data_IF_283015734763
#
_entry.id   IF_283015734763
#
_cell.length_a   1.000
_cell.length_b   1.000
_cell.length_c   1.000
_cell.angle_alpha   90.00
_cell.angle_beta   90.00
_cell.angle_gamma   90.00
#
_symmetry.space_group_name_H-M   'P 1'
#
loop_
_entity.id
_entity.type
_entity.pdbx_description
1 polymer ?
#
# COMPACT_ATOMS: atom_id res chain seq x y z
N UNK A 1 28.95 -24.46 -22.67
CA UNK A 1 29.23 -23.10 -22.05
C UNK A 1 28.95 -22.07 -23.45
N UNK A 2 30.63 -22.39 -24.05
CA UNK A 2 30.61 -21.22 -25.30
C UNK A 2 29.19 -21.06 -26.03
N UNK A 3 28.74 -22.50 -26.69
CA UNK A 3 27.77 -22.15 -27.23
C UNK A 3 26.50 -21.69 -26.75
N UNK A 4 25.92 -21.67 -25.36
CA UNK A 4 24.66 -21.40 -25.01
C UNK A 4 24.92 -19.92 -25.29
N UNK A 5 26.17 -19.63 -24.82
CA UNK A 5 26.34 -17.87 -24.97
C UNK A 5 26.54 -17.14 -26.15
N UNK A 6 26.57 -18.28 -27.03
CA UNK A 6 26.67 -17.57 -28.43
C UNK A 6 24.83 -17.41 -28.79
N UNK A 7 24.12 -18.77 -28.77
CA UNK A 7 23.10 -19.00 -29.13
C UNK A 7 22.35 -17.46 -27.91
N UNK A 8 22.33 -16.70 -26.84
CA UNK A 8 21.68 -15.97 -26.08
C UNK A 8 22.21 -14.92 -26.50
N UNK A 9 23.35 -14.60 -27.16
CA UNK A 9 23.69 -13.16 -27.83
C UNK A 9 23.06 -12.98 -29.45
N UNK A 10 23.14 -14.04 -29.78
CA UNK A 10 22.66 -14.08 -31.12
C UNK A 10 20.67 -13.23 -31.06
N UNK A 11 20.20 -14.62 -29.62
CA UNK A 11 18.72 -14.03 -29.64
C UNK A 11 18.56 -12.81 -29.17
N UNK A 12 19.51 -11.91 -28.63
CA UNK A 12 19.12 -10.55 -27.88
C UNK A 12 19.62 -9.84 -28.94
N UNK A 13 20.83 -9.88 -30.13
CA UNK A 13 20.79 -9.00 -30.82
C UNK A 13 19.46 -9.17 -32.43
N UNK A 14 19.26 -10.03 -32.39
CA UNK A 14 18.01 -10.16 -33.50
C UNK A 14 16.68 -9.51 -32.24
N UNK A 15 16.56 -9.34 -31.20
CA UNK A 15 15.47 -8.59 -30.80
C UNK A 15 15.65 -7.14 -30.26
N UNK A 16 17.16 -6.70 -30.67
CA UNK A 16 17.32 -5.14 -30.76
C UNK A 16 16.58 -4.40 -31.74
N UNK A 17 15.77 -5.15 -33.00
CA UNK A 17 15.09 -4.75 -33.37
C UNK A 17 14.04 -4.15 -32.96
N UNK A 18 13.39 -5.02 -31.82
CA UNK A 18 12.00 -4.01 -30.98
C UNK A 18 12.59 -3.53 -29.65
N UNK A 19 13.57 -2.90 -29.78
CA UNK A 19 14.18 -2.50 -28.70
C UNK A 19 12.97 -1.15 -28.12
N UNK A 20 12.36 -0.19 -29.31
CA UNK A 20 11.43 0.33 -28.72
C UNK A 20 10.18 -0.39 -27.72
N UNK A 21 9.58 -1.42 -27.91
CA UNK A 21 8.92 -2.01 -27.47
C UNK A 21 9.41 -2.51 -25.74
N UNK A 22 10.84 -3.28 -26.02
CA UNK A 22 11.67 -3.91 -24.92
C UNK A 22 11.80 -2.40 -23.89
N UNK A 23 12.01 -1.25 -24.90
CA UNK A 23 12.02 -0.27 -23.65
C UNK A 23 10.83 0.65 -22.81
N UNK A 24 9.70 0.23 -23.67
CA UNK A 24 8.35 0.46 -23.23
C UNK A 24 7.84 -0.37 -22.16
N UNK A 25 8.29 -1.96 -22.18
CA UNK A 25 8.23 -2.91 -21.31
C UNK A 25 9.35 -2.45 -19.82
N UNK A 26 9.79 -1.91 -20.51
CA UNK A 26 10.81 -1.27 -19.56
C UNK A 26 10.52 -0.35 -18.66
N UNK A 27 9.76 0.93 -19.28
CA UNK A 27 9.04 2.29 -18.49
C UNK A 27 7.73 1.36 -17.77
N UNK A 28 7.23 0.54 -18.12
CA UNK A 28 5.81 0.38 -17.53
C UNK A 28 6.69 -0.62 -16.11
N UNK A 29 7.46 -1.17 -15.97
CA UNK A 29 8.12 -1.89 -14.95
C UNK A 29 8.76 -0.79 -14.04
N UNK A 30 9.55 0.02 -14.82
CA UNK A 30 9.68 1.19 -13.96
C UNK A 30 8.63 1.99 -13.19
N UNK A 31 7.30 2.37 -13.75
CA UNK A 31 6.20 3.09 -13.62
C UNK A 31 5.92 2.27 -12.32
N UNK A 32 5.72 0.33 -12.16
CA UNK A 32 4.84 -0.23 -11.10
C UNK A 32 5.86 0.73 -9.60
N UNK A 33 7.72 -0.25 -10.19
CA UNK A 33 8.38 0.06 -8.93
C UNK A 33 7.93 1.56 -8.17
N UNK A 34 8.35 2.78 -8.80
CA UNK A 34 7.62 4.17 -8.67
C UNK A 34 6.19 4.45 -8.01
N UNK A 35 5.01 3.52 -8.33
CA UNK A 35 3.73 3.30 -7.66
C UNK A 35 4.14 3.04 -6.98
N UNK A 36 4.95 1.95 -6.61
CA UNK A 36 4.82 1.21 -4.83
C UNK A 36 5.83 2.00 -4.06
N UNK A 37 6.89 2.23 -4.44
CA UNK A 37 7.70 3.20 -3.49
C UNK A 37 6.42 4.16 -3.10
N UNK A 38 5.97 5.30 -3.93
CA UNK A 38 5.06 6.45 -3.58
C UNK A 38 4.41 5.87 -2.82
N UNK A 39 3.52 4.51 -2.71
CA UNK A 39 2.67 4.00 -1.89
C UNK A 39 3.08 3.60 -0.43
N UNK A 40 4.52 3.41 -0.15
CA UNK A 40 4.80 3.40 1.17
C UNK A 40 5.52 4.83 1.56
N UNK A 41 5.82 5.61 1.02
CA UNK A 41 6.37 7.27 1.43
C UNK A 41 5.10 7.98 2.05
N UNK A 42 3.84 7.92 1.05
CA UNK A 42 2.80 8.48 1.21
C UNK A 42 1.76 8.07 2.24
N UNK A 43 1.71 9.61 3.01
CA UNK A 43 0.79 9.49 4.77
C UNK A 43 -0.43 8.58 4.52
N UNK A 44 -0.49 8.06 5.36
CA UNK A 44 -2.01 7.21 5.06
C UNK A 44 -3.23 8.18 5.41
N UNK A 45 -3.06 9.51 5.53
CA UNK A 45 -4.11 10.48 5.75
C UNK A 45 -3.83 11.02 4.89
N UNK A 46 -4.65 12.67 4.26
CA UNK A 46 -4.84 13.95 3.67
C UNK A 46 -4.37 14.82 5.40
N UNK A 47 -3.38 15.51 4.73
CA UNK A 47 -3.01 17.06 4.91
C UNK A 47 -4.43 17.61 5.05
N UNK A 48 -4.84 17.61 6.79
CA UNK A 48 -6.50 17.89 7.00
C UNK A 48 -7.13 17.01 8.06
N UNK A 49 -6.70 16.27 8.69
CA UNK A 49 -7.59 15.82 9.46
C UNK A 49 -7.72 16.60 10.62
N UNK A 50 -8.28 17.58 10.58
CA UNK A 50 -8.59 18.73 11.55
C UNK A 50 -8.52 17.69 12.90
N UNK A 51 -7.54 18.09 13.94
CA UNK A 51 -7.73 16.99 14.99
C UNK A 51 -9.15 17.97 15.85
N UNK A 52 -10.22 16.71 15.81
CA UNK A 52 -11.37 16.88 15.90
C UNK A 52 -11.58 16.43 17.67
N UNK A 53 -11.10 17.15 18.39
CA UNK A 53 -11.15 17.55 20.35
C UNK A 53 -12.73 16.19 20.21
N UNK A 54 -12.39 15.51 20.52
CA UNK A 54 -13.66 14.04 21.27
C UNK A 54 -13.57 14.75 22.76
N UNK A 55 -14.63 14.96 23.19
CA UNK A 55 -15.04 15.01 24.79
C UNK A 55 -15.76 13.87 25.14
N UNK A 56 -14.94 13.43 26.11
CA UNK A 56 -15.49 12.08 26.13
C UNK A 56 -15.79 12.16 28.15
N UNK A 57 -16.89 11.81 28.44
CA UNK A 57 -17.29 11.70 30.30
C UNK A 57 -17.12 9.93 30.08
N UNK A 58 -16.54 9.60 31.10
CA UNK A 58 -16.16 8.10 31.92
C UNK A 58 -16.88 8.42 32.51
N UNK A 59 -18.46 7.17 33.01
CA UNK A 59 -19.12 7.22 34.45
C UNK A 59 -19.02 6.13 34.99
N UNK A 60 -18.26 6.26 35.55
CA UNK A 60 -18.67 4.94 36.50
C UNK A 60 -19.25 4.29 37.44
N UNK A 61 -19.86 3.19 37.04
CA UNK A 61 -21.55 2.83 37.63
C UNK A 61 -21.62 2.10 38.93
N UNK A 62 -22.26 2.29 39.85
CA UNK A 62 -22.49 1.46 41.14
C UNK A 62 -22.45 -0.24 40.52
N UNK A 63 -21.48 -0.69 41.28
CA UNK A 63 -21.48 -2.13 41.15
C UNK A 63 -22.69 -3.06 41.06
N UNK A 64 -23.62 -2.40 41.98
CA UNK A 64 -25.10 -3.25 42.49
C UNK A 64 -25.89 -2.99 41.43
N UNK A 65 -25.95 -2.60 40.67
CA UNK A 65 -26.29 -2.25 39.14
C UNK A 65 -26.65 -3.18 38.54
N UNK A 66 -28.05 -3.99 37.72
CA UNK A 66 -28.24 -4.81 37.33
C UNK A 66 -28.09 -4.30 35.41
N UNK A 67 -27.63 -5.41 34.91
CA UNK A 67 -27.34 -5.39 33.21
C UNK A 67 -28.46 -4.18 32.45
N UNK A 68 -29.79 -4.72 33.33
CA UNK A 68 -31.08 -4.07 32.46
C UNK A 68 -31.35 -3.04 33.01
N UNK A 69 -30.71 -2.19 34.00
CA UNK A 69 -30.67 -0.81 34.74
C UNK A 69 -29.73 -0.15 33.89
N UNK A 70 -28.24 -0.82 33.49
CA UNK A 70 -26.93 0.15 33.31
C UNK A 70 -27.53 0.21 31.53
N UNK A 71 -28.12 -0.70 30.86
CA UNK A 71 -29.29 -1.02 29.58
C UNK A 71 -30.20 0.20 29.60
N UNK A 72 -31.03 0.83 30.08
CA UNK A 72 -31.79 1.74 30.43
C UNK A 72 -31.35 2.82 30.43
N UNK A 73 -30.24 3.39 31.71
CA UNK A 73 -29.47 4.24 31.46
C UNK A 73 -29.11 4.39 30.42
N UNK A 74 -28.09 3.65 29.67
CA UNK A 74 -27.60 4.16 28.63
C UNK A 74 -28.14 4.59 27.38
N UNK A 75 -29.77 3.77 27.33
CA UNK A 75 -30.38 4.54 26.41
C UNK A 75 -31.09 5.81 26.20
N UNK A 76 -31.37 5.95 28.21
CA UNK A 76 -31.67 7.56 28.59
C UNK A 76 -30.45 8.31 27.81
N UNK A 77 -29.36 8.03 28.45
CA UNK A 77 -28.13 9.21 27.86
C UNK A 77 -28.00 8.79 26.18
N UNK A 78 -28.40 8.34 25.89
CA UNK A 78 -28.61 8.22 24.11
C UNK A 78 -29.36 8.88 23.66
N UNK A 79 -30.46 8.98 24.24
CA UNK A 79 -31.60 9.85 23.81
C UNK A 79 -31.54 11.20 24.36
N UNK A 80 -30.12 11.75 24.18
CA UNK A 80 -29.95 13.56 25.06
C UNK A 80 -29.48 13.79 23.67
N UNK A 81 -30.16 15.12 23.38
CA UNK A 81 -29.60 16.35 21.85
C UNK A 81 -27.89 16.35 22.12
N UNK A 82 -27.53 16.44 23.10
CA UNK A 82 -25.76 16.84 23.86
C UNK A 82 -24.98 15.39 23.74
N UNK A 83 -25.61 14.03 23.79
CA UNK A 83 -24.74 13.28 23.62
C UNK A 83 -24.49 12.63 21.75
N UNK A 84 -23.17 12.44 21.82
CA UNK A 84 -22.91 11.74 20.17
C UNK A 84 -22.93 10.03 20.10
N UNK A 85 -22.47 9.71 21.40
CA UNK A 85 -22.28 7.50 21.52
C UNK A 85 -22.05 7.83 22.70
N UNK A 86 -22.49 6.61 22.89
CA UNK A 86 -22.42 5.83 24.18
C UNK A 86 -22.00 4.38 24.06
N UNK A 87 -20.91 4.19 25.14
CA UNK A 87 -20.25 2.66 24.51
C UNK A 87 -20.17 2.07 26.22
N UNK A 88 -20.47 0.73 26.04
CA UNK A 88 -20.69 0.09 27.61
C UNK A 88 -18.86 0.04 27.30
N UNK A 89 -18.21 -0.41 28.51
CA UNK A 89 -16.74 -0.59 28.88
C UNK A 89 -16.88 -1.41 29.99
N UNK A 90 -15.58 -2.38 30.02
CA UNK A 90 -15.58 -3.26 31.04
C UNK A 90 -14.29 -3.27 31.97
N UNK A 91 -14.04 -3.97 33.37
CA UNK A 91 -13.48 -3.67 34.04
C UNK A 91 -12.59 -4.41 33.04
N UNK A 92 -10.71 -3.60 33.47
CA UNK A 92 -9.63 -4.18 32.44
C UNK A 92 -9.39 -3.42 30.95
N UNK A 93 -10.20 -2.71 31.05
CA UNK A 93 -10.00 -2.07 29.17
C UNK A 93 -9.10 -0.98 29.61
N UNK A 94 -8.30 -0.55 28.63
CA UNK A 94 -7.05 0.53 29.08
C UNK A 94 -7.59 1.57 27.92
N UNK A 95 -8.56 1.37 26.99
CA UNK A 95 -9.15 2.93 26.44
C UNK A 95 -10.36 3.18 26.36
N UNK A 96 -10.66 3.97 26.67
CA UNK A 96 -9.48 5.29 27.04
C UNK A 96 -9.04 5.88 27.75
N UNK A 97 -8.71 5.41 28.94
CA UNK A 97 -7.96 5.51 30.16
C UNK A 97 -8.22 3.86 30.72
N UNK A 98 -7.42 3.70 31.45
CA UNK A 98 -7.13 2.12 32.57
C UNK A 98 -9.04 2.35 33.00
N UNK A 99 -9.72 1.35 33.33
CA UNK A 99 -10.61 1.18 33.81
C UNK A 99 -10.49 0.02 34.40
N UNK A 100 -10.84 0.31 36.08
CA UNK A 100 -11.03 -0.46 37.16
C UNK A 100 -12.31 -1.06 37.94
N UNK A 101 -13.37 -0.61 37.00
CA UNK A 101 -14.47 -0.46 37.38
C UNK A 101 -15.60 -0.85 36.11
N UNK A 102 -16.64 -0.75 35.89
CA UNK A 102 -17.67 -1.08 34.57
C UNK A 102 -18.17 0.51 34.63
N UNK A 103 -18.01 0.88 33.12
CA UNK A 103 -18.12 2.27 33.04
C UNK A 103 -19.05 2.48 31.51
N UNK A 104 -19.87 3.55 31.55
CA UNK A 104 -19.99 3.84 30.62
C UNK A 104 -19.89 5.03 29.67
N UNK A 105 -18.80 5.05 28.69
CA UNK A 105 -18.20 5.87 28.04
C UNK A 105 -19.50 6.76 27.27
N UNK A 106 -19.42 8.15 27.44
CA UNK A 106 -20.11 8.82 26.67
C UNK A 106 -19.75 9.90 25.62
N UNK A 107 -19.88 10.11 24.50
CA UNK A 107 -19.02 11.39 23.58
C UNK A 107 -19.82 12.51 23.60
N UNK A 108 -19.87 13.48 23.91
CA UNK A 108 -20.54 14.47 24.05
C UNK A 108 -20.12 15.56 22.61
N UNK A 109 -21.24 15.61 22.00
CA UNK A 109 -21.18 16.89 20.76
C UNK A 109 -20.27 18.30 21.89
N UNK A 110 -20.25 18.93 20.28
CA UNK A 110 -19.42 19.98 20.24
C UNK A 110 -19.98 21.07 20.76
N UNK A 111 -19.82 21.74 22.04
CA UNK A 111 -20.64 22.72 22.59
C UNK A 111 -21.94 21.89 23.72
N UNK A 112 -21.93 21.11 24.05
CA UNK A 112 -22.70 20.12 24.84
C UNK A 112 -22.45 19.59 26.07
N UNK A 113 -20.67 19.74 26.06
CA UNK A 113 -20.26 19.10 27.50
C UNK A 113 -20.50 19.70 29.14
N UNK A 114 -20.71 20.53 28.98
CA UNK A 114 -21.17 21.08 30.50
C UNK A 114 -22.13 20.42 30.63
N UNK A 115 -23.39 20.93 30.23
CA UNK A 115 -24.77 20.71 30.14
C UNK A 115 -24.85 19.19 30.16
N UNK A 116 -24.22 18.30 29.13
CA UNK A 116 -24.05 16.89 29.15
C UNK A 116 -23.62 16.45 31.21
N UNK A 117 -22.31 17.15 31.26
CA UNK A 117 -21.52 16.61 32.99
C UNK A 117 -22.69 17.22 33.82
N UNK A 118 -23.58 18.41 34.18
CA UNK A 118 -24.64 18.22 34.76
C UNK A 118 -25.55 17.58 34.80
N UNK A 119 -26.06 17.11 33.92
CA UNK A 119 -27.27 15.83 33.73
C UNK A 119 -27.04 14.54 33.68
N UNK A 120 -25.76 14.10 33.55
CA UNK A 120 -25.12 13.01 34.19
C UNK A 120 -25.16 12.99 35.66
N UNK A 121 -24.31 13.76 36.46
CA UNK A 121 -24.35 13.34 37.64
C UNK A 121 -25.24 14.10 38.78
N UNK A 122 -26.43 14.13 38.12
CA UNK A 122 -27.69 13.90 38.74
C UNK A 122 -28.91 12.47 38.67
N UNK A 123 -27.90 11.33 37.70
CA UNK A 123 -28.66 10.48 37.39
C UNK A 123 -28.25 9.22 38.56
N UNK A 124 -29.08 8.66 39.05
CA UNK A 124 -28.88 7.74 40.19
C UNK A 124 -28.20 6.62 39.73
N UNK A 125 -27.43 5.80 40.45
CA UNK A 125 -26.33 4.71 39.81
C UNK A 125 -25.71 5.07 39.15
N UNK A 126 -24.50 6.36 38.86
CA UNK A 126 -23.88 6.76 38.51
C UNK A 126 -22.84 7.48 39.87
N UNK A 127 -21.61 6.61 39.90
CA UNK A 127 -21.02 6.92 40.66
C UNK A 127 -19.13 8.05 41.05
N UNK A 128 -19.13 8.19 39.74
CA UNK A 128 -18.20 9.00 39.82
C UNK A 128 -18.29 9.71 37.81
N UNK A 129 -17.75 10.84 37.96
CA UNK A 129 -17.38 10.94 36.33
C UNK A 129 -16.48 11.85 36.01
N UNK A 130 -15.49 10.92 35.50
CA UNK A 130 -14.41 11.98 34.52
C UNK A 130 -14.33 12.44 33.44
N UNK A 131 -14.20 13.78 33.22
CA UNK A 131 -13.93 14.40 31.47
C UNK A 131 -12.99 14.34 31.52
N UNK A 132 -12.65 13.75 29.85
CA UNK A 132 -11.62 13.41 29.32
C UNK A 132 -11.55 14.01 27.98
N UNK A 133 -10.78 14.94 27.72
CA UNK A 133 -10.82 15.45 26.21
C UNK A 133 -9.55 14.54 25.30
N UNK A 134 -9.93 13.96 24.37
CA UNK A 134 -9.43 13.17 23.48
C UNK A 134 -9.01 14.19 22.25
N UNK A 135 -7.73 13.99 21.79
CA UNK A 135 -7.90 14.29 20.08
C UNK A 135 -8.08 13.06 19.45
N UNK A 136 -9.34 12.94 19.10
CA UNK A 136 -9.02 11.21 18.08
C UNK A 136 -8.65 11.89 16.79
N UNK A 137 -7.50 11.41 16.33
CA UNK A 137 -7.41 11.11 14.74
C UNK A 137 -8.65 10.28 13.63
N UNK A 138 -10.06 11.14 13.26
CA UNK A 138 -10.93 10.17 12.55
C UNK A 138 -9.83 9.48 11.42
N UNK A 139 -10.58 8.59 11.17
CA UNK A 139 -9.86 7.71 10.30
C UNK A 139 -9.47 8.26 9.04
N UNK A 140 -8.55 8.91 8.72
CA UNK A 140 -8.13 9.49 7.46
C UNK A 140 -8.76 9.14 6.19
N UNK A 141 -9.43 10.31 5.21
CA UNK A 141 -9.29 9.11 3.84
C UNK A 141 -7.71 9.49 3.97
N UNK A 142 -7.79 8.33 2.21
CA UNK A 142 -6.26 8.32 1.64
C UNK A 142 -6.46 9.46 1.30
N UNK A 143 -5.16 9.90 0.96
CA UNK A 143 -5.01 10.97 0.43
C UNK A 143 -4.79 11.29 -1.05
N UNK A 144 -5.25 11.85 -1.70
CA UNK A 144 -5.64 11.75 -3.41
C UNK A 144 -4.48 11.32 -4.76
N UNK A 145 -3.16 11.54 -3.67
CA UNK A 145 -2.01 10.95 -4.56
C UNK A 145 -1.86 9.50 -3.88
N UNK A 146 -2.31 9.29 -2.79
CA UNK A 146 -2.20 7.27 -2.49
C UNK A 146 -3.23 7.34 -3.39
N UNK A 147 -4.40 7.29 -3.58
CA UNK A 147 -5.67 7.14 -4.52
C UNK A 147 -4.67 7.09 -5.96
N UNK A 148 -4.02 7.89 -6.74
CA UNK A 148 -3.56 8.05 -7.70
C UNK A 148 -2.29 6.90 -7.65
N UNK A 149 -1.85 6.70 -6.88
CA UNK A 149 -0.44 6.14 -7.08
C UNK A 149 -0.94 4.54 -6.83
N UNK A 150 -2.26 4.02 -6.02
CA UNK A 150 -2.88 2.73 -6.37
C UNK A 150 -3.62 2.63 -7.55
N UNK A 151 -3.49 3.96 -8.65
CA UNK A 151 -3.81 3.37 -9.78
C UNK A 151 -3.09 3.53 -10.81
N UNK A 152 -1.92 3.75 -10.65
CA UNK A 152 -1.21 4.14 -11.29
C UNK A 152 -0.16 2.72 -11.49
N UNK A 153 -0.21 2.10 -10.11
CA UNK A 153 0.19 0.75 -9.76
C UNK A 153 -0.73 0.02 -10.40
N UNK A 154 -2.06 -0.16 -10.55
CA UNK A 154 -2.82 -1.07 -10.96
C UNK A 154 -2.33 -1.06 -12.57
N UNK A 155 -2.48 0.08 -13.38
CA UNK A 155 -2.83 0.06 -14.70
C UNK A 155 -1.34 -0.41 -15.35
N UNK A 156 -0.47 0.44 -14.63
CA UNK A 156 1.17 -0.14 -14.70
C UNK A 156 1.61 -1.36 -14.73
N UNK A 157 0.69 -2.13 -13.68
CA UNK A 157 1.07 -3.59 -13.53
C UNK A 157 0.64 -4.43 -14.69
N UNK A 158 -0.74 -3.97 -15.18
CA UNK A 158 -1.38 -4.48 -16.45
C UNK A 158 -0.81 -4.27 -17.66
N UNK A 159 0.05 -2.88 -17.64
CA UNK A 159 0.84 -2.81 -18.71
C UNK A 159 2.23 -3.16 -19.18
N UNK A 160 3.16 -3.75 -18.03
CA UNK A 160 3.88 -4.44 -17.52
C UNK A 160 3.66 -6.14 -17.99
N UNK A 161 2.97 -5.93 -18.10
CA UNK A 161 2.54 -7.86 -18.27
C UNK A 161 2.17 -7.33 -19.70
N UNK A 162 0.72 -7.22 -20.07
CA UNK A 162 0.78 -6.92 -21.47
C UNK A 162 1.97 -6.66 -22.48
N UNK A 163 3.02 -5.67 -22.21
CA UNK A 163 4.16 -4.94 -23.12
C UNK A 163 5.13 -6.26 -23.18
N UNK A 164 4.85 -7.12 -21.67
CA UNK A 164 6.00 -8.39 -22.25
C UNK A 164 4.98 -9.16 -22.66
N UNK A 165 3.96 -9.99 -22.82
CA UNK A 165 3.58 -10.77 -23.53
C UNK A 165 3.59 -10.16 -25.11
N UNK A 166 2.84 -8.91 -25.33
CA UNK A 166 3.41 -8.73 -26.80
C UNK A 166 4.97 -9.00 -26.94
N UNK A 167 6.03 -8.41 -26.27
CA UNK A 167 7.44 -8.81 -27.07
C UNK A 167 7.71 -9.88 -26.86
N UNK A 168 7.19 -10.71 -26.10
CA UNK A 168 7.88 -12.01 -25.86
C UNK A 168 6.98 -13.22 -27.45
N UNK A 169 5.77 -12.53 -27.51
CA UNK A 169 5.66 -12.53 -28.86
C UNK A 169 6.44 -12.98 -30.58
N UNK A 170 6.71 -11.58 -30.12
CA UNK A 170 7.45 -10.89 -31.11
C UNK A 170 9.41 -11.26 -31.34
N UNK A 171 9.16 -11.84 -29.94
CA UNK A 171 10.60 -12.27 -30.02
C UNK A 171 10.54 -14.08 -30.74
N UNK A 172 9.42 -14.56 -30.06
CA UNK A 172 8.79 -15.77 -30.28
C UNK A 172 8.82 -15.97 -32.10
N UNK A 173 8.02 -15.23 -32.52
CA UNK A 173 7.92 -15.19 -34.42
C UNK A 173 9.41 -14.77 -34.84
N UNK A 174 10.16 -14.13 -34.25
CA UNK A 174 11.65 -13.51 -35.06
C UNK A 174 12.22 -14.94 -34.89
N UNK A 175 12.14 -15.89 -33.75
CA UNK A 175 12.80 -16.94 -33.40
C UNK A 175 12.78 -18.40 -33.56
N UNK A 176 11.55 -18.38 -34.06
CA UNK A 176 10.97 -19.53 -34.33
C UNK A 176 11.35 -20.65 -34.93
N UNK A 177 12.26 -20.39 -35.96
CA UNK A 177 12.60 -21.80 -37.17
C UNK A 177 13.72 -21.87 -36.28
N UNK A 178 14.74 -21.07 -35.10
CA UNK A 178 16.33 -21.58 -34.70
C UNK A 178 15.76 -22.62 -33.22
N UNK A 179 14.38 -21.70 -32.88
CA UNK A 179 13.77 -22.80 -31.50
C UNK A 179 13.35 -24.07 -31.78
N UNK A 180 12.76 -23.94 -33.18
CA UNK A 180 12.61 -25.16 -33.84
C UNK A 180 13.89 -26.39 -34.02
N UNK A 181 14.78 -25.84 -34.59
CA UNK A 181 15.70 -26.70 -34.88
C UNK A 181 16.16 -27.01 -33.54
N UNK A 182 17.05 -26.45 -32.71
CA UNK A 182 16.97 -26.09 -31.01
C UNK A 182 16.52 -27.41 -30.51
N UNK A 183 15.13 -27.37 -30.23
CA UNK A 183 14.56 -28.02 -30.04
C UNK A 183 14.50 -30.20 -30.30
N UNK A 184 14.56 -29.94 -31.79
CA UNK A 184 14.67 -30.89 -32.55
C UNK A 184 16.34 -31.82 -32.58
N UNK A 185 16.97 -31.01 -32.04
CA UNK A 185 18.73 -31.29 -32.11
C UNK A 185 18.66 -32.11 -30.74
N UNK A 186 17.87 -32.23 -29.46
CA UNK A 186 18.18 -33.34 -28.73
C UNK A 186 18.54 -32.28 -27.13
N UNK A 187 18.98 -30.76 -27.99
CA UNK A 187 19.23 -30.01 -26.66
C UNK A 187 18.79 -29.47 -25.73
N UNK A 188 19.04 -29.39 -24.15
CA UNK A 188 18.44 -29.50 -23.43
C UNK A 188 17.42 -28.25 -23.43
N UNK A 189 16.29 -28.19 -22.26
CA UNK A 189 15.87 -27.36 -22.14
C UNK A 189 16.53 -25.88 -22.12
N UNK A 190 17.14 -25.02 -21.27
CA UNK A 190 17.83 -24.39 -21.23
C UNK A 190 18.14 -23.55 -22.21
N UNK A 191 18.62 -24.38 -23.78
CA UNK A 191 19.29 -23.77 -24.67
C UNK A 191 18.30 -22.93 -25.69
N UNK A 192 16.33 -23.72 -25.29
CA UNK A 192 15.81 -22.93 -26.07
C UNK A 192 14.65 -22.34 -25.60
N UNK A 193 14.45 -22.52 -24.25
CA UNK A 193 14.23 -21.79 -22.99
C UNK A 193 14.85 -20.34 -22.76
N UNK A 194 16.02 -20.77 -22.36
CA UNK A 194 16.62 -19.62 -21.57
C UNK A 194 16.94 -18.48 -22.02
N UNK A 195 17.01 -18.01 -23.56
CA UNK A 195 16.83 -17.07 -23.97
C UNK A 195 16.46 -16.12 -23.86
N UNK A 196 14.51 -16.49 -23.68
CA UNK A 196 13.66 -15.78 -23.60
C UNK A 196 13.36 -15.66 -22.57
N UNK A 197 14.00 -16.13 -20.85
CA UNK A 197 14.31 -15.86 -20.04
C UNK A 197 15.39 -14.89 -19.48
N UNK A 198 15.95 -15.33 -19.90
CA UNK A 198 17.12 -13.86 -20.16
C UNK A 198 16.86 -12.39 -20.37
N UNK A 199 16.16 -12.29 -21.67
CA UNK A 199 15.38 -11.27 -22.30
C UNK A 199 14.43 -10.74 -21.50
N UNK A 200 13.81 -11.66 -20.61
CA UNK A 200 13.31 -10.91 -19.37
C UNK A 200 13.56 -10.12 -18.61
N UNK A 201 14.20 -11.05 -17.74
CA UNK A 201 15.55 -10.80 -16.78
C UNK A 201 16.30 -9.39 -16.99
N UNK A 202 16.43 -9.43 -18.11
CA UNK A 202 17.64 -8.40 -19.03
C UNK A 202 16.45 -6.84 -19.12
N UNK A 203 15.36 -7.13 -19.50
CA UNK A 203 14.12 -6.12 -19.42
C UNK A 203 13.93 -5.43 -17.86
N UNK A 204 13.53 -6.67 -17.16
CA UNK A 204 13.56 -6.49 -15.90
C UNK A 204 14.52 -5.25 -14.97
N UNK A 205 15.62 -5.70 -15.15
CA UNK A 205 16.85 -4.72 -14.75
C UNK A 205 17.15 -3.64 -15.16
N UNK A 206 16.93 -3.37 -16.51
CA UNK A 206 16.82 -2.10 -17.09
C UNK A 206 15.57 -1.33 -16.62
N UNK A 207 14.47 -1.98 -16.61
CA UNK A 207 13.41 -1.26 -15.90
C UNK A 207 13.44 -0.81 -13.95
N UNK A 208 14.40 -1.63 -13.74
CA UNK A 208 14.78 -1.17 -12.62
C UNK A 208 16.05 -0.06 -12.55
N UNK A 209 16.56 0.11 -13.55
CA UNK A 209 17.57 0.96 -13.13
C UNK A 209 16.87 2.69 -14.36
N UNK A 210 16.04 2.02 -15.21
CA UNK A 210 15.39 3.61 -15.22
C UNK A 210 14.17 3.63 -13.98
N UNK A 211 14.06 3.32 -12.94
CA UNK A 211 13.59 3.62 -11.90
C UNK A 211 14.35 4.77 -10.74
N UNK A 212 15.15 4.01 -10.73
CA UNK A 212 16.62 4.59 -10.04
C UNK A 212 16.93 5.82 -10.56
N UNK A 213 17.14 5.68 -11.78
CA UNK A 213 17.34 6.84 -12.81
C UNK A 213 16.17 8.29 -12.61
N UNK A 214 15.36 8.13 -12.52
CA UNK A 214 13.44 8.73 -12.37
C UNK A 214 13.87 8.94 -11.11
N UNK A 215 14.42 8.43 -10.12
CA UNK A 215 14.23 8.98 -8.96
C UNK A 215 15.63 9.52 -8.18
N UNK A 216 16.99 9.70 -9.09
CA UNK A 216 17.76 10.37 -9.13
C UNK A 216 17.72 11.89 -9.44
N UNK A 217 17.00 11.64 -10.43
CA UNK A 217 16.31 12.82 -11.53
C UNK A 217 14.98 13.22 -10.65
N UNK A 218 14.58 12.79 -9.57
CA UNK A 218 13.18 13.67 -9.01
C UNK A 218 13.99 14.17 -7.59
N UNK A 219 14.91 13.68 -7.18
CA UNK A 219 16.00 13.98 -5.96
C UNK A 219 16.57 15.48 -6.80
N UNK A 220 17.09 15.76 -7.50
CA UNK A 220 17.83 16.53 -8.40
C UNK A 220 16.89 17.82 -8.68
N UNK A 221 15.63 17.75 -9.06
CA UNK A 221 14.79 18.66 -9.07
C UNK A 221 13.71 18.95 -8.17
N UNK A 222 13.97 18.55 -7.49
CA UNK A 222 12.84 18.77 -5.94
C UNK A 222 13.02 19.90 -5.51
N UNK A 223 12.29 20.96 -5.30
CA UNK A 223 12.31 21.74 -3.97
C UNK A 223 12.37 21.50 -3.09
N UNK A 224 13.86 22.53 -2.59
CA UNK A 224 13.98 22.57 -1.15
C UNK A 224 12.87 22.19 0.09
N UNK A 225 11.85 22.55 -0.46
CA UNK A 225 10.82 22.45 0.50
C UNK A 225 9.86 21.13 0.44
N UNK A 226 10.51 20.06 -0.15
CA UNK A 226 10.24 18.75 -0.14
C UNK A 226 10.79 17.76 1.16
N UNK A 227 9.83 17.61 1.82
CA UNK A 227 10.73 16.16 2.38
C UNK A 227 11.04 14.98 2.23
N UNK A 228 12.30 15.13 1.47
CA UNK A 228 12.53 13.47 0.51
C UNK A 228 13.44 13.18 1.34
N UNK A 229 13.98 13.50 2.88
CA UNK A 229 15.33 12.93 3.31
C UNK A 229 14.84 11.26 3.58
N UNK A 230 13.71 10.97 3.81
CA UNK A 230 13.31 9.99 3.83
C UNK A 230 13.67 8.93 2.60
N UNK A 231 13.58 9.38 1.68
CA UNK A 231 13.91 8.62 0.95
C UNK A 231 15.09 8.76 -0.13
N UNK A 232 16.18 9.33 0.60
CA UNK A 232 17.43 9.41 1.00
C UNK A 232 17.64 8.44 2.07
N UNK A 233 17.49 8.63 2.50
CA UNK A 233 17.82 7.44 3.55
C UNK A 233 17.56 6.03 3.04
N UNK A 234 16.05 5.80 2.61
CA UNK A 234 16.31 4.27 1.89
C UNK A 234 16.61 4.02 1.01
N UNK A 235 17.71 4.94 0.27
CA UNK A 235 18.50 4.53 -1.11
C UNK A 235 18.86 3.23 -1.38
N UNK A 236 19.39 2.61 -0.09
CA UNK A 236 20.10 1.63 -0.10
C UNK A 236 19.34 0.30 -0.08
N UNK A 237 17.87 0.43 0.41
CA UNK A 237 16.89 -0.49 0.57
C UNK A 237 16.04 -0.46 -0.84
N UNK A 238 15.84 1.00 -1.73
CA UNK A 238 14.86 0.65 -2.71
C UNK A 238 15.39 0.25 -3.86
N UNK A 239 17.43 0.27 -3.47
CA UNK A 239 18.22 -0.51 -4.76
C UNK A 239 18.16 -2.15 -4.83
N UNK A 240 18.19 -2.60 -3.16
CA UNK A 240 18.32 -3.62 -2.59
C UNK A 240 16.71 -4.18 -2.94
N UNK A 241 15.79 -3.60 -2.82
CA UNK A 241 14.44 -4.28 -3.55
C UNK A 241 14.10 -4.14 -4.55
N UNK A 242 14.21 -2.88 -5.50
CA UNK A 242 14.14 -2.41 -7.02
C UNK A 242 14.73 -3.53 -7.77
N UNK A 243 15.92 -4.24 -7.46
CA UNK A 243 16.54 -4.72 -8.70
C UNK A 243 15.75 -6.30 -8.78
N UNK A 244 15.68 -7.32 -7.38
CA UNK A 244 14.84 -8.49 -7.24
C UNK A 244 13.40 -8.52 -7.87
N UNK A 245 12.52 -7.22 -7.54
CA UNK A 245 11.25 -7.04 -7.98
C UNK A 245 11.35 -6.36 -9.50
N UNK A 246 12.28 -5.40 -10.03
CA UNK A 246 12.25 -5.90 -11.57
C UNK A 246 12.60 -6.76 -12.17
N UNK A 247 13.55 -7.69 -11.51
CA UNK A 247 14.02 -8.64 -12.49
C UNK A 247 12.57 -9.71 -12.11
N UNK A 248 12.12 -10.13 -11.33
CA UNK A 248 10.93 -10.73 -11.09
C UNK A 248 9.69 -10.59 -11.72
N UNK A 249 9.36 -9.34 -12.23
CA UNK A 249 8.25 -8.77 -13.08
C UNK A 249 8.88 -9.15 -14.22
N UNK A 250 10.07 -8.58 -15.15
CA UNK A 250 10.41 -9.10 -15.95
C UNK A 250 10.10 -10.49 -16.43
N UNK A 251 10.88 -11.48 -15.32
CA UNK A 251 10.79 -12.74 -15.40
C UNK A 251 9.49 -13.37 -15.87
N UNK A 252 8.15 -12.73 -14.54
CA UNK A 252 6.71 -12.99 -14.85
C UNK A 252 6.40 -12.61 -16.42
N UNK A 253 6.73 -11.48 -17.02
CA UNK A 253 6.26 -11.21 -18.26
C UNK A 253 6.91 -12.10 -19.25
N UNK A 254 8.10 -12.63 -18.97
CA UNK A 254 8.22 -13.98 -19.65
C UNK A 254 7.64 -15.09 -19.80
N UNK A 255 7.18 -15.52 -18.50
CA UNK A 255 6.57 -16.65 -18.31
C UNK A 255 5.11 -16.88 -18.94
N UNK A 256 4.64 -15.37 -19.23
CA UNK A 256 3.16 -15.20 -19.53
C UNK A 256 3.32 -15.51 -21.23
N UNK A 257 4.24 -16.32 -22.05
CA UNK A 257 4.50 -16.25 -23.39
C UNK A 257 3.49 -17.47 -23.85
N UNK A 258 2.34 -17.31 -24.80
CA UNK A 258 1.64 -18.23 -25.15
C UNK A 258 1.98 -19.73 -25.55
N UNK A 259 1.24 -20.34 -25.10
CA UNK A 259 2.37 -21.78 -25.54
C UNK A 259 1.02 -22.50 -26.57
N UNK A 260 1.78 -22.50 -27.83
CA UNK A 260 1.52 -22.52 -29.25
C UNK A 260 3.07 -22.98 -30.04
#
# INVERSE_FOLDING_TARGET
>A
MRGFLYVLLDFLRANLRQAGTLLAWGLAIALVLASATALFFLPPSGEGSATTSQHLLILTLDPLLSEAEINRLAWQIAGWPETGRVNFRFAGETDPEPLAERALVVEARPGGREALLARVAKLSGVRKVTALERRAEPPGLPSRWRIAALVALGLGLGMALFLGQRAMRRALALWRKEREILRLSGLGAAYWQGPFLALGLLVGLVGAELFLLGLRLALRYAPPEASLHDLVQAGPWLKALGFPAGAFLGLLGSLLRPHS
#
